data_IF_458221551596
#
_entry.id   IF_458221551596
#
_cell.length_a   1.000
_cell.length_b   1.000
_cell.length_c   1.000
_cell.angle_alpha   90.00
_cell.angle_beta   90.00
_cell.angle_gamma   90.00
#
_symmetry.space_group_name_H-M   'P 1'
#
loop_
_entity.id
_entity.type
_entity.pdbx_description
1 polymer ?
#
# COMPACT_ATOMS: atom_id res chain seq x y z
N UNK A 1 10.31 -10.51 30.27
CA UNK A 1 9.01 -10.12 30.19
C UNK A 1 7.89 -11.39 29.29
N UNK A 2 7.67 -12.25 29.84
CA UNK A 2 6.61 -13.22 29.02
C UNK A 2 5.72 -13.12 28.21
N UNK A 3 5.14 -11.82 28.44
CA UNK A 3 4.59 -11.54 26.95
C UNK A 3 5.28 -11.17 25.48
N UNK A 4 6.04 -10.67 25.48
CA UNK A 4 7.27 -10.24 24.31
C UNK A 4 7.78 -11.56 23.93
N UNK A 5 7.99 -12.68 24.50
CA UNK A 5 8.69 -13.66 24.21
C UNK A 5 7.33 -14.42 23.41
N UNK A 6 5.69 -14.17 23.97
CA UNK A 6 4.88 -14.95 23.52
C UNK A 6 4.61 -14.40 21.80
N UNK A 7 4.16 -12.85 22.00
CA UNK A 7 3.99 -11.84 20.73
C UNK A 7 5.47 -11.88 19.49
N UNK A 8 6.14 -11.86 20.03
CA UNK A 8 7.39 -11.52 19.31
C UNK A 8 7.38 -10.26 18.41
N UNK A 9 7.81 -10.33 17.41
CA UNK A 9 7.34 -9.01 16.25
C UNK A 9 6.64 -8.21 16.11
N UNK A 10 5.07 -9.16 16.45
CA UNK A 10 3.71 -8.91 16.01
C UNK A 10 3.60 -7.59 17.64
N UNK A 11 4.10 -7.83 18.05
CA UNK A 11 4.52 -6.20 19.35
C UNK A 11 5.05 -5.35 19.55
N UNK A 12 5.68 -5.13 17.82
CA UNK A 12 6.50 -4.19 18.52
C UNK A 12 6.42 -3.11 18.66
N UNK A 13 4.78 -2.37 18.53
CA UNK A 13 4.58 -1.51 18.45
C UNK A 13 4.39 -0.96 20.08
N UNK A 14 3.87 -2.35 21.05
CA UNK A 14 3.60 -2.04 22.08
C UNK A 14 5.38 -2.33 22.65
N UNK A 15 6.15 -2.64 22.46
CA UNK A 15 7.48 -2.68 22.65
C UNK A 15 7.81 -1.48 22.97
N UNK A 16 7.78 -0.81 21.73
CA UNK A 16 8.34 0.85 21.79
C UNK A 16 7.62 1.50 22.61
N UNK A 17 6.79 1.40 22.43
CA UNK A 17 5.38 2.12 23.69
C UNK A 17 6.11 2.13 25.14
N UNK A 18 6.14 0.51 25.91
CA UNK A 18 7.03 0.72 26.59
C UNK A 18 8.01 0.98 26.82
N UNK A 19 9.21 1.43 26.18
CA UNK A 19 10.64 2.00 26.24
C UNK A 19 10.27 3.76 26.26
N UNK A 20 9.38 3.94 25.59
CA UNK A 20 8.75 5.57 25.31
C UNK A 20 8.62 5.61 26.70
N UNK A 21 7.83 4.95 27.33
CA UNK A 21 7.07 5.09 28.83
C UNK A 21 7.90 5.12 29.96
N UNK A 22 8.88 4.43 29.98
CA UNK A 22 9.98 3.67 31.01
C UNK A 22 11.26 5.52 31.07
N UNK A 23 11.68 5.92 29.51
CA UNK A 23 12.06 7.10 29.41
C UNK A 23 11.36 8.24 29.56
N UNK A 24 10.14 8.36 29.50
CA UNK A 24 9.63 9.62 30.04
C UNK A 24 9.73 9.57 31.75
N UNK A 25 9.01 8.42 32.24
CA UNK A 25 9.14 8.76 33.39
C UNK A 25 10.13 9.24 34.13
N UNK A 26 11.58 8.67 33.58
CA UNK A 26 12.91 9.40 33.98
C UNK A 26 13.03 11.02 33.47
N UNK A 27 12.45 11.25 32.61
CA UNK A 27 12.57 12.60 32.25
C UNK A 27 12.15 13.40 32.90
N UNK A 28 11.17 13.21 33.49
CA UNK A 28 10.17 13.98 34.62
C UNK A 28 11.35 14.47 36.02
N UNK A 29 12.12 13.47 36.53
CA UNK A 29 12.63 13.26 37.91
C UNK A 29 14.34 14.07 37.17
N UNK A 30 14.37 13.98 35.71
CA UNK A 30 15.62 14.55 35.39
C UNK A 30 15.88 15.85 35.23
N UNK A 31 14.04 16.35 35.05
CA UNK A 31 13.40 18.00 35.38
C UNK A 31 13.88 18.07 36.65
N UNK A 32 13.57 18.13 37.49
CA UNK A 32 13.29 17.80 38.78
C UNK A 32 14.95 18.38 39.55
N UNK A 33 15.90 17.01 38.89
CA UNK A 33 17.20 17.29 39.68
C UNK A 33 18.25 18.50 38.60
N UNK A 34 17.93 19.46 37.76
CA UNK A 34 17.94 20.67 37.28
C UNK A 34 17.54 21.71 37.43
N UNK A 35 16.35 21.64 38.84
CA UNK A 35 15.47 22.85 38.79
C UNK A 35 14.99 23.30 37.78
N UNK A 36 14.36 22.67 36.78
CA UNK A 36 13.44 22.79 35.87
C UNK A 36 12.59 22.99 35.45
N UNK A 37 11.49 24.21 35.65
CA UNK A 37 9.90 24.01 35.45
C UNK A 37 9.40 23.52 33.59
N UNK A 38 9.78 22.59 33.20
CA UNK A 38 8.91 22.23 32.52
C UNK A 38 8.66 20.82 32.07
N UNK A 39 7.22 20.57 31.42
CA UNK A 39 6.73 19.25 31.36
C UNK A 39 7.30 18.42 30.66
N UNK A 40 7.40 17.37 29.68
CA UNK A 40 8.41 16.54 28.74
C UNK A 40 7.55 16.70 27.80
N UNK A 41 6.29 16.82 27.84
CA UNK A 41 5.60 17.41 26.49
C UNK A 41 5.88 18.85 25.58
N UNK A 42 6.31 19.81 26.71
CA UNK A 42 6.67 20.70 26.20
C UNK A 42 8.17 20.72 25.70
N UNK A 43 8.74 19.68 25.69
CA UNK A 43 10.11 19.65 24.96
C UNK A 43 10.83 20.09 23.80
N UNK A 44 9.76 19.44 22.80
CA UNK A 44 10.44 19.92 21.29
C UNK A 44 9.92 20.97 21.28
N UNK A 45 9.19 21.84 21.71
CA UNK A 45 8.85 23.14 21.47
C UNK A 45 9.18 23.89 21.47
N UNK A 46 10.10 23.76 22.92
CA UNK A 46 10.52 24.55 24.14
C UNK A 46 11.99 24.23 23.04
N UNK A 47 12.50 23.24 22.93
CA UNK A 47 13.90 23.24 21.62
C UNK A 47 13.83 23.92 20.60
N UNK A 48 13.16 23.80 20.31
CA UNK A 48 13.29 24.19 19.05
C UNK A 48 13.17 26.19 19.11
N UNK A 49 12.73 26.38 20.07
CA UNK A 49 12.47 27.77 20.36
C UNK A 49 13.95 28.23 21.58
N UNK A 50 14.75 27.54 22.31
CA UNK A 50 15.77 28.02 22.46
C UNK A 50 16.71 27.89 21.39
N UNK A 51 16.62 27.72 20.52
CA UNK A 51 17.53 27.55 19.17
C UNK A 51 17.05 28.53 18.45
N UNK A 52 16.05 29.29 18.19
CA UNK A 52 16.03 30.57 17.62
C UNK A 52 15.24 31.56 18.17
N UNK A 53 15.26 32.72 17.74
CA UNK A 53 14.54 33.89 18.20
C UNK A 53 13.42 33.96 18.10
N UNK A 54 12.53 33.79 17.16
CA UNK A 54 11.20 33.90 16.68
C UNK A 54 10.60 33.25 15.66
N UNK A 55 9.54 31.91 16.14
CA UNK A 55 8.66 30.78 15.30
C UNK A 55 7.28 30.95 15.34
N UNK A 56 7.37 30.78 13.85
CA UNK A 56 5.56 30.47 13.99
C UNK A 56 5.26 29.22 14.29
N UNK A 57 3.57 29.07 14.41
CA UNK A 57 3.35 27.46 15.32
C UNK A 57 3.73 26.70 13.66
N UNK A 58 3.29 27.19 12.63
CA UNK A 58 3.76 26.42 11.34
C UNK A 58 4.85 25.88 11.31
N UNK A 59 6.30 26.54 11.80
CA UNK A 59 7.51 26.11 11.28
C UNK A 59 7.84 25.57 12.10
N UNK A 60 7.17 26.16 13.47
CA UNK A 60 7.61 24.45 14.99
C UNK A 60 6.75 23.26 14.75
N UNK A 61 5.77 23.60 13.98
CA UNK A 61 5.27 22.29 13.72
C UNK A 61 5.71 21.21 12.71
N UNK A 62 5.97 21.90 11.54
CA UNK A 62 7.18 21.39 10.35
C UNK A 62 8.09 20.70 10.60
N UNK A 63 8.96 21.41 11.96
CA UNK A 63 10.11 21.08 12.30
C UNK A 63 10.23 19.68 13.43
N UNK A 64 9.04 19.77 14.40
CA UNK A 64 8.91 18.57 15.07
C UNK A 64 8.40 17.53 14.85
N UNK A 65 7.49 17.78 13.62
CA UNK A 65 7.13 16.74 12.86
C UNK A 65 5.52 16.75 13.55
N UNK A 66 5.43 17.55 14.18
CA UNK A 66 4.34 17.65 15.44
C UNK A 66 2.87 18.10 14.00
N UNK A 67 1.49 17.95 14.65
CA UNK A 67 0.97 18.17 13.90
C UNK A 67 -0.01 19.90 14.65
N UNK A 68 -0.04 20.26 13.58
CA UNK A 68 -0.20 22.32 14.27
C UNK A 68 -1.61 22.34 15.48
N UNK A 69 -2.52 21.27 15.16
CA UNK A 69 -3.40 21.44 16.52
C UNK A 69 -2.50 21.39 17.92
N UNK A 70 -1.53 20.13 18.15
CA UNK A 70 -0.39 19.51 18.79
C UNK A 70 0.40 20.86 19.55
N UNK A 71 0.52 21.34 18.31
CA UNK A 71 1.25 22.65 18.83
C UNK A 71 1.22 23.73 19.09
N UNK A 72 -0.03 24.01 19.23
CA UNK A 72 -1.16 25.52 18.77
C UNK A 72 -1.48 24.47 20.57
N UNK A 73 -1.47 23.62 21.28
CA UNK A 73 -2.06 23.16 22.51
C UNK A 73 -0.58 23.36 23.49
N UNK A 74 0.21 23.14 22.93
CA UNK A 74 1.44 23.48 23.70
C UNK A 74 1.71 24.60 24.14
N UNK A 75 1.82 25.62 23.22
CA UNK A 75 2.17 26.72 23.11
C UNK A 75 1.36 27.39 23.92
N UNK A 76 -0.09 27.40 23.99
CA UNK A 76 -1.00 27.49 25.28
C UNK A 76 -0.73 27.41 26.49
N UNK A 77 -0.47 26.24 26.79
CA UNK A 77 0.14 25.64 28.05
C UNK A 77 1.11 26.28 28.55
N UNK A 78 2.41 26.66 28.05
CA UNK A 78 3.51 27.26 27.92
C UNK A 78 2.95 28.69 27.99
N UNK A 79 2.65 29.61 27.37
CA UNK A 79 2.24 31.00 27.52
C UNK A 79 1.70 31.41 29.09
N UNK A 80 0.70 30.16 28.98
CA UNK A 80 0.05 30.03 30.76
C UNK A 80 0.95 30.45 31.95
N UNK A 81 2.37 29.68 31.68
CA UNK A 81 2.89 29.53 32.69
C UNK A 81 4.56 30.74 32.83
N UNK A 82 4.24 31.54 31.72
CA UNK A 82 4.79 32.69 31.28
C UNK A 82 6.57 32.52 30.59
N UNK A 83 6.48 30.75 30.04
CA UNK A 83 7.65 30.43 29.57
C UNK A 83 7.86 30.87 28.29
N UNK A 84 7.03 31.59 27.36
CA UNK A 84 6.50 32.23 26.55
C UNK A 84 6.10 33.29 25.67
N UNK A 85 6.21 33.60 24.82
CA UNK A 85 5.40 34.90 24.16
C UNK A 85 5.35 35.51 23.23
N UNK A 86 4.07 35.91 22.42
CA UNK A 86 3.61 36.04 21.13
C UNK A 86 4.11 38.00 20.87
N UNK A 87 4.59 37.40 19.97
CA UNK A 87 4.67 38.61 19.01
C UNK A 87 4.00 38.91 17.64
N UNK A 88 3.84 40.01 17.29
CA UNK A 88 3.62 40.03 16.20
C UNK A 88 4.71 40.34 14.73
N UNK A 89 4.50 39.75 13.78
CA UNK A 89 5.46 39.70 12.31
C UNK A 89 5.39 41.46 11.91
N UNK A 90 6.81 41.80 11.96
CA UNK A 90 6.95 42.77 11.65
C UNK A 90 6.30 43.42 9.74
N UNK A 91 6.75 42.00 9.18
CA UNK A 91 6.20 41.97 7.84
C UNK A 91 4.99 41.63 7.43
N UNK A 92 4.36 41.18 8.08
CA UNK A 92 3.01 40.75 8.16
C UNK A 92 2.61 40.30 9.32
N UNK A 93 2.05 41.29 9.59
CA UNK A 93 1.36 41.90 11.61
C UNK A 93 -0.19 40.93 11.72
N UNK A 94 -0.32 39.82 10.38
CA UNK A 94 -1.44 38.60 10.81
C UNK A 94 -0.90 37.46 11.34
N UNK A 95 0.50 37.48 11.25
CA UNK A 95 1.59 36.51 11.66
C UNK A 95 2.28 36.55 13.24
N UNK A 96 1.25 35.47 13.86
CA UNK A 96 1.87 35.60 15.25
C UNK A 96 3.13 34.48 15.48
N UNK A 97 4.10 35.40 15.89
CA UNK A 97 5.68 34.68 16.70
C UNK A 97 5.46 34.04 17.59
N UNK A 98 6.22 33.49 18.12
CA UNK A 98 6.90 32.57 19.39
C UNK A 98 8.21 32.77 19.47
N UNK A 99 8.35 33.11 20.97
CA UNK A 99 9.35 33.20 21.63
C UNK A 99 9.72 33.20 22.75
N UNK A 100 10.82 32.99 23.56
CA UNK A 100 11.22 32.40 24.64
C UNK A 100 11.08 33.92 25.59
N UNK A 101 10.42 33.94 26.80
CA UNK A 101 10.05 34.72 27.78
C UNK A 101 12.02 34.89 28.31
N UNK A 102 11.68 36.33 29.17
CA UNK A 102 12.94 36.21 29.81
C UNK A 102 13.20 35.02 31.02
N UNK A 103 11.83 34.02 31.66
CA UNK A 103 11.92 33.22 32.25
C UNK A 103 11.86 32.13 31.25
N UNK A 104 11.77 31.99 30.24
CA UNK A 104 12.19 30.68 29.12
C UNK A 104 13.31 31.05 28.73
N UNK A 105 13.89 32.16 28.82
CA UNK A 105 15.33 32.05 28.80
C UNK A 105 16.31 31.56 29.74
N UNK A 106 16.00 32.02 31.09
CA UNK A 106 16.76 31.11 32.54
C UNK A 106 16.48 29.33 32.39
N UNK A 107 15.12 29.43 31.95
CA UNK A 107 14.68 27.95 31.80
C UNK A 107 16.41 27.14 30.36
N UNK A 108 15.99 27.52 29.68
CA UNK A 108 17.13 27.61 28.50
C UNK A 108 18.39 27.08 28.57
N UNK A 109 18.77 28.18 29.52
CA UNK A 109 20.74 27.96 29.85
C UNK A 109 20.62 26.49 31.37
N UNK A 110 19.79 26.56 31.91
CA UNK A 110 19.89 25.26 32.92
C UNK A 110 19.36 23.84 31.88
N UNK A 111 18.93 24.12 30.95
CA UNK A 111 18.82 22.64 30.15
C UNK A 111 19.61 22.33 29.18
N UNK A 112 21.10 23.57 29.11
CA UNK A 112 22.37 23.22 28.06
C UNK A 112 23.23 22.35 29.44
N UNK A 113 23.30 22.03 30.25
CA UNK A 113 23.61 21.46 31.29
C UNK A 113 23.17 20.01 31.42
N UNK A 114 21.87 19.65 31.49
CA UNK A 114 21.13 19.22 31.28
C UNK A 114 21.17 18.00 30.06
N UNK A 115 20.66 19.14 29.18
CA UNK A 115 21.43 18.08 27.77
C UNK A 115 22.19 17.59 27.17
N UNK A 116 23.29 18.27 28.41
CA UNK A 116 24.75 17.45 27.82
C UNK A 116 24.92 16.61 28.54
N UNK A 117 24.48 16.27 29.97
CA UNK A 117 24.48 14.86 31.02
C UNK A 117 23.68 14.39 30.27
N UNK A 118 22.48 14.53 29.68
CA UNK A 118 21.51 13.21 29.12
C UNK A 118 22.22 12.34 28.25
N UNK A 119 22.66 13.50 26.75
CA UNK A 119 23.61 12.91 26.02
C UNK A 119 24.38 11.87 26.48
N UNK A 120 25.61 12.12 27.22
CA UNK A 120 26.79 11.68 27.85
C UNK A 120 25.85 9.96 28.07
N UNK A 121 24.70 9.90 28.92
CA UNK A 121 23.52 9.49 29.67
C UNK A 121 24.03 7.81 28.40
N UNK A 122 23.11 8.78 27.30
CA UNK A 122 22.81 7.77 26.37
C UNK A 122 23.76 7.58 25.76
N UNK A 123 24.85 8.12 25.09
CA UNK A 123 25.60 7.77 24.66
C UNK A 123 26.24 6.39 25.84
N UNK A 124 26.43 6.66 26.91
CA UNK A 124 27.23 5.22 27.62
C UNK A 124 25.96 4.13 27.75
N UNK A 125 24.90 3.92 27.60
CA UNK A 125 23.94 3.23 27.39
C UNK A 125 24.01 2.55 26.04
N UNK A 126 24.83 3.43 25.21
CA UNK A 126 24.54 2.71 23.49
C UNK A 126 25.83 2.14 23.37
N UNK A 127 26.50 2.56 23.97
CA UNK A 127 28.42 1.72 24.03
C UNK A 127 27.61 0.22 24.49
N UNK A 128 26.97 -0.26 25.25
CA UNK A 128 26.64 -1.28 25.92
C UNK A 128 25.49 -2.14 25.16
N UNK A 129 25.21 -1.71 23.40
CA UNK A 129 24.26 -2.16 22.80
C UNK A 129 24.93 -2.59 22.01
N UNK A 130 24.60 -3.87 21.53
CA UNK A 130 25.08 -4.74 20.12
C UNK A 130 24.51 -3.92 18.64
N UNK A 131 23.47 -3.40 18.99
CA UNK A 131 22.43 -2.42 18.00
C UNK A 131 22.60 -1.01 18.09
N UNK A 132 22.67 -0.10 17.06
CA UNK A 132 22.13 1.31 17.32
C UNK A 132 20.68 1.49 17.09
N UNK A 133 20.01 2.07 18.53
CA UNK A 133 18.81 2.19 18.27
C UNK A 133 18.74 3.28 17.56
N UNK A 134 19.31 4.33 17.88
CA UNK A 134 19.06 5.56 16.82
C UNK A 134 18.74 5.62 15.55
N UNK A 135 19.80 4.97 14.80
CA UNK A 135 19.71 4.37 13.26
C UNK A 135 18.64 3.61 13.04
N UNK A 136 18.31 2.31 13.69
CA UNK A 136 17.61 1.31 13.49
C UNK A 136 16.38 2.34 13.50
N UNK A 137 15.96 3.16 14.45
CA UNK A 137 14.34 3.99 14.26
C UNK A 137 14.66 4.82 13.13
N UNK A 138 15.37 5.02 12.24
CA UNK A 138 15.37 6.13 11.22
C UNK A 138 15.30 5.58 10.00
N UNK A 139 15.50 4.23 9.92
CA UNK A 139 15.79 3.11 8.97
C UNK A 139 14.51 2.76 8.98
N UNK A 140 13.36 2.95 9.73
CA UNK A 140 12.44 2.46 10.12
C UNK A 140 11.45 2.88 9.69
N UNK A 141 11.59 4.43 10.25
CA UNK A 141 10.81 5.79 9.56
C UNK A 141 10.89 5.93 8.28
N UNK A 142 12.18 6.21 7.59
CA UNK A 142 12.56 5.96 6.45
C UNK A 142 11.81 4.62 5.67
N UNK A 143 11.56 3.43 5.96
CA UNK A 143 11.10 2.01 5.11
C UNK A 143 9.38 2.50 5.48
N UNK A 144 9.05 2.99 6.39
CA UNK A 144 7.31 2.92 6.92
C UNK A 144 6.94 4.32 6.00
N UNK A 145 7.66 5.10 5.59
CA UNK A 145 7.03 6.77 4.90
C UNK A 145 7.16 6.20 3.44
N UNK A 146 8.18 5.05 3.26
CA UNK A 146 8.01 4.76 1.50
C UNK A 146 6.83 3.84 1.74
N UNK A 147 6.75 2.73 2.71
CA UNK A 147 5.19 1.77 2.30
C UNK A 147 5.17 1.22 3.71
N UNK A 148 3.52 2.55 3.78
CA UNK A 148 3.35 1.85 5.65
C UNK A 148 2.98 0.36 5.70
N UNK A 149 3.21 0.19 6.92
CA UNK A 149 2.81 -1.08 7.63
C UNK A 149 1.73 -1.89 7.12
N UNK A 150 0.54 -0.95 7.13
CA UNK A 150 -0.92 -1.45 6.44
C UNK A 150 -0.79 -1.77 4.47
N UNK A 151 -0.13 -1.73 4.41
CA UNK A 151 0.62 -1.79 2.98
C UNK A 151 1.40 -3.65 2.51
N UNK A 152 2.73 -3.38 3.93
CA UNK A 152 2.97 -4.75 3.86
C UNK A 152 2.41 -5.53 4.18
N UNK A 153 1.52 -5.58 5.15
CA UNK A 153 0.69 -6.19 5.54
C UNK A 153 -0.93 -7.11 5.03
N UNK A 154 -1.22 -5.95 3.64
CA UNK A 154 -1.99 -6.37 2.84
C UNK A 154 -1.25 -7.21 1.80
N UNK A 155 -0.08 -7.05 1.49
CA UNK A 155 1.02 -8.04 0.44
C UNK A 155 1.24 -8.98 0.84
N UNK A 156 1.18 -9.17 1.85
CA UNK A 156 1.39 -10.80 2.93
C UNK A 156 0.26 -11.69 2.92
N UNK A 157 -0.74 -10.70 3.34
CA UNK A 157 -2.19 -11.12 3.42
C UNK A 157 -2.50 -11.52 2.08
N UNK A 158 -2.54 -10.80 0.77
CA UNK A 158 -2.39 -11.05 -0.63
C UNK A 158 -1.58 -12.56 -1.06
N UNK A 159 -0.82 -12.29 -0.90
CA UNK A 159 0.08 -13.72 -0.77
C UNK A 159 -0.40 -14.91 -0.33
N UNK A 160 -0.77 -15.38 0.81
CA UNK A 160 -1.45 -16.32 1.60
C UNK A 160 -3.09 -15.86 1.37
N UNK A 161 -3.38 -15.32 1.06
CA UNK A 161 -4.61 -15.34 -0.30
C UNK A 161 -4.74 -16.23 -1.52
N UNK A 162 -3.69 -16.32 -2.10
CA UNK A 162 -3.50 -16.74 -3.09
C UNK A 162 -3.32 -18.05 -3.31
N UNK A 163 -2.77 -18.78 -2.22
CA UNK A 163 -2.82 -20.38 -2.11
C UNK A 163 -3.99 -20.54 -1.92
N UNK A 164 -4.91 -20.55 -1.57
CA UNK A 164 -6.14 -20.67 -1.49
C UNK A 164 -6.91 -20.30 -2.88
N UNK A 165 -6.44 -20.26 -3.80
CA UNK A 165 -6.72 -19.94 -5.26
C UNK A 165 -6.00 -21.49 -6.43
N UNK A 166 -7.11 -22.17 -6.56
CA UNK A 166 -6.88 -22.91 -7.44
C UNK A 166 -7.28 -22.86 -8.95
N UNK A 167 -7.18 -22.63 -10.37
CA UNK A 167 -7.12 -23.07 -11.32
C UNK A 167 -7.44 -24.68 -11.90
N UNK A 168 -8.54 -24.57 -12.44
CA UNK A 168 -9.08 -25.63 -12.85
C UNK A 168 -9.54 -25.54 -14.43
N UNK A 169 -9.52 -26.54 -14.91
CA UNK A 169 -10.18 -26.43 -16.45
C UNK A 169 -11.75 -26.67 -16.38
N UNK A 170 -12.41 -26.02 -17.32
CA UNK A 170 -14.12 -25.86 -17.18
C UNK A 170 -14.53 -27.29 -17.43
N UNK A 171 -15.33 -28.11 -16.72
CA UNK A 171 -16.34 -28.69 -17.16
C UNK A 171 -17.98 -28.23 -17.27
N UNK A 172 -18.72 -29.08 -17.71
CA UNK A 172 -20.18 -28.57 -17.58
C UNK A 172 -20.63 -28.63 -16.45
N UNK A 173 -20.48 -28.27 -15.54
CA UNK A 173 -20.79 -28.06 -14.46
C UNK A 173 -20.29 -26.29 -13.83
N UNK A 174 -19.82 -26.35 -14.42
CA UNK A 174 -19.16 -24.37 -14.33
C UNK A 174 -20.12 -23.73 -14.99
N UNK A 175 -20.30 -24.01 -16.34
CA UNK A 175 -21.59 -23.23 -17.17
C UNK A 175 -21.99 -22.06 -16.52
N UNK A 176 -23.07 -22.33 -15.71
CA UNK A 176 -24.05 -21.44 -14.99
C UNK A 176 -23.04 -20.49 -13.99
N UNK A 177 -21.56 -21.10 -13.28
CA UNK A 177 -20.62 -19.93 -12.79
C UNK A 177 -20.31 -18.80 -14.00
N UNK A 178 -19.73 -19.55 -14.83
CA UNK A 178 -19.26 -18.99 -16.48
C UNK A 178 -19.84 -18.20 -16.88
N UNK A 179 -20.98 -18.34 -17.09
CA UNK A 179 -22.04 -17.37 -17.80
C UNK A 179 -22.11 -16.53 -16.53
N UNK A 180 -22.83 -16.60 -15.17
CA UNK A 180 -23.09 -15.89 -14.46
C UNK A 180 -22.09 -14.86 -13.90
N UNK A 181 -20.59 -14.91 -13.84
CA UNK A 181 -19.61 -13.85 -13.14
C UNK A 181 -19.46 -13.14 -14.67
N UNK A 182 -19.10 -13.78 -16.11
CA UNK A 182 -19.45 -12.49 -17.14
C UNK A 182 -20.46 -11.33 -17.56
N UNK A 183 -21.86 -12.09 -16.94
CA UNK A 183 -22.93 -11.44 -16.97
C UNK A 183 -22.63 -10.04 -15.82
N UNK A 184 -22.69 -10.76 -14.17
CA UNK A 184 -22.39 -9.73 -13.54
C UNK A 184 -21.48 -8.69 -13.96
N UNK A 185 -20.48 -9.00 -14.71
CA UNK A 185 -19.05 -8.01 -15.18
C UNK A 185 -19.83 -7.11 -16.06
N UNK A 186 -20.00 -7.52 -17.17
CA UNK A 186 -20.94 -7.34 -18.55
C UNK A 186 -21.65 -6.01 -17.78
N UNK A 187 -22.33 -6.50 -17.52
CA UNK A 187 -23.85 -5.83 -17.05
C UNK A 187 -23.39 -4.31 -15.55
N UNK A 188 -22.43 -4.61 -15.31
CA UNK A 188 -21.92 -3.44 -14.36
C UNK A 188 -21.37 -2.83 -15.13
N UNK A 189 -20.88 -2.89 -16.35
CA UNK A 189 -19.63 -1.55 -16.74
C UNK A 189 -20.60 -1.10 -18.21
N UNK A 190 -21.11 -2.30 -18.76
CA UNK A 190 -21.15 -2.07 -20.47
C UNK A 190 -22.45 -2.85 -20.56
N UNK A 191 -23.33 -2.64 -22.05
CA UNK A 191 -24.77 -3.64 -22.57
C UNK A 191 -24.12 -4.96 -22.62
N UNK A 192 -25.16 -6.03 -22.68
CA UNK A 192 -24.39 -7.56 -23.22
C UNK A 192 -24.85 -7.53 -25.04
N UNK A 193 -24.10 -8.04 -25.42
CA UNK A 193 -23.85 -7.77 -26.70
C UNK A 193 -24.15 -9.55 -27.45
N UNK A 194 -25.02 -9.47 -29.24
CA UNK A 194 -25.22 -10.52 -29.20
C UNK A 194 -24.06 -11.74 -29.14
N UNK A 195 -22.50 -11.45 -29.53
CA UNK A 195 -21.18 -12.25 -29.79
C UNK A 195 -21.12 -12.64 -27.65
N UNK A 196 -21.48 -11.95 -26.68
CA UNK A 196 -21.68 -12.42 -25.41
C UNK A 196 -22.90 -13.34 -25.34
N UNK A 197 -23.85 -13.17 -25.70
CA UNK A 197 -25.07 -14.41 -25.57
C UNK A 197 -24.75 -15.69 -25.99
N UNK A 198 -23.69 -15.80 -27.25
CA UNK A 198 -23.79 -16.56 -28.25
C UNK A 198 -22.27 -17.72 -27.13
N UNK A 199 -21.60 -16.63 -26.31
CA UNK A 199 -20.23 -17.26 -25.81
C UNK A 199 -20.96 -17.95 -24.46
N UNK A 200 -21.82 -17.57 -23.94
CA UNK A 200 -21.92 -17.56 -22.60
C UNK A 200 -23.23 -18.27 -22.47
N UNK A 201 -23.99 -18.60 -23.03
CA UNK A 201 -25.35 -19.25 -23.03
C UNK A 201 -24.91 -20.83 -23.89
N UNK A 202 -23.51 -21.06 -24.69
CA UNK A 202 -23.28 -22.56 -25.01
C UNK A 202 -21.35 -22.69 -25.59
N UNK A 203 -21.15 -22.16 -24.24
CA UNK A 203 -19.36 -22.34 -24.62
C UNK A 203 -18.78 -23.89 -24.74
N UNK A 204 -19.54 -24.59 -24.57
CA UNK A 204 -18.92 -26.23 -25.07
C UNK A 204 -18.81 -25.78 -26.53
N UNK A 205 -20.17 -25.37 -27.11
CA UNK A 205 -20.32 -25.57 -29.20
C UNK A 205 -19.30 -23.80 -29.44
N UNK A 206 -19.13 -23.06 -28.61
CA UNK A 206 -18.83 -22.17 -29.09
C UNK A 206 -17.17 -21.62 -28.79
N UNK A 207 -16.85 -22.29 -28.00
CA UNK A 207 -15.82 -22.07 -27.39
C UNK A 207 -14.28 -23.29 -27.30
N UNK A 208 -14.64 -24.29 -26.80
CA UNK A 208 -14.41 -25.54 -26.59
C UNK A 208 -14.10 -26.45 -27.68
N UNK A 209 -15.20 -26.74 -28.71
CA UNK A 209 -15.35 -27.20 -29.69
C UNK A 209 -14.59 -26.99 -30.57
N UNK A 210 -14.28 -25.54 -31.02
CA UNK A 210 -13.20 -24.82 -31.62
C UNK A 210 -12.15 -24.69 -31.36
N UNK A 211 -11.87 -25.59 -30.65
CA UNK A 211 -10.44 -26.13 -29.95
C UNK A 211 -9.71 -24.64 -29.06
N UNK A 212 -10.82 -23.55 -28.73
CA UNK A 212 -10.67 -23.23 -27.01
C UNK A 212 -10.27 -23.70 -25.72
N UNK A 213 -10.33 -22.98 -24.68
CA UNK A 213 -10.18 -23.46 -23.84
C UNK A 213 -11.04 -22.05 -22.55
N UNK A 214 -11.52 -23.01 -21.37
CA UNK A 214 -11.95 -22.29 -20.23
C UNK A 214 -11.27 -22.63 -19.08
N UNK A 215 -11.09 -22.20 -18.19
CA UNK A 215 -9.97 -22.16 -16.82
C UNK A 215 -11.12 -21.33 -15.90
N UNK A 216 -11.33 -21.97 -14.76
CA UNK A 216 -12.42 -21.54 -13.58
C UNK A 216 -11.37 -21.57 -12.36
N UNK A 217 -11.42 -20.14 -11.37
CA UNK A 217 -10.71 -20.23 -10.64
C UNK A 217 -11.61 -20.14 -9.15
N UNK A 218 -11.19 -21.15 -8.25
CA UNK A 218 -11.89 -21.88 -7.09
C UNK A 218 -11.05 -21.47 -6.26
N UNK A 219 -12.00 -20.16 -5.17
CA UNK A 219 -11.24 -19.78 -3.86
C UNK A 219 -11.51 -20.76 -2.58
N UNK A 220 -11.09 -20.76 -1.62
CA UNK A 220 -11.59 -22.44 -0.99
C UNK A 220 -12.59 -23.09 -1.31
N UNK A 221 -12.43 -23.76 -3.02
CA UNK A 221 -13.68 -24.68 -3.40
C UNK A 221 -14.59 -23.82 -4.03
N UNK A 222 -14.60 -22.83 -3.92
CA UNK A 222 -15.86 -21.92 -4.41
C UNK A 222 -15.68 -21.20 -5.69
N UNK A 223 -16.10 -21.47 -7.00
CA UNK A 223 -15.74 -20.76 -8.49
C UNK A 223 -16.24 -19.63 -7.95
N UNK A 224 -15.21 -18.60 -8.39
CA UNK A 224 -14.95 -16.93 -8.06
C UNK A 224 -14.79 -16.17 -8.83
N UNK A 225 -13.79 -17.10 -10.47
CA UNK A 225 -12.90 -16.35 -11.90
C UNK A 225 -13.81 -17.40 -12.80
N UNK A 226 -13.20 -16.76 -13.97
CA UNK A 226 -13.20 -17.50 -15.33
C UNK A 226 -12.35 -16.60 -16.04
N UNK A 227 -11.84 -17.17 -17.41
CA UNK A 227 -11.06 -16.83 -18.36
C UNK A 227 -11.29 -18.20 -19.01
N UNK A 228 -11.50 -17.16 -20.74
CA UNK A 228 -10.75 -18.25 -22.04
C UNK A 228 -10.15 -18.03 -22.66
N UNK A 229 -9.32 -18.93 -23.86
CA UNK A 229 -8.69 -18.61 -24.95
C UNK A 229 -9.77 -18.72 -26.24
N UNK A 230 -10.11 -17.86 -26.62
CA UNK A 230 -10.50 -18.95 -27.77
C UNK A 230 -10.01 -18.80 -29.10
N UNK A 231 -9.93 -19.93 -29.82
CA UNK A 231 -9.37 -20.00 -31.04
C UNK A 231 -9.67 -18.79 -31.78
N UNK A 232 -8.53 -18.20 -32.61
CA UNK A 232 -8.89 -17.39 -33.97
C UNK A 232 -8.25 -18.12 -35.29
N UNK A 233 -9.20 -17.47 -36.13
CA UNK A 233 -9.04 -17.89 -37.51
C UNK A 233 -8.85 -16.89 -38.79
N UNK A 234 -7.54 -16.35 -38.37
CA UNK A 234 -7.18 -14.81 -38.80
C UNK A 234 -6.05 -14.77 -39.62
N UNK A 235 -5.16 -15.89 -39.26
CA UNK A 235 -4.03 -15.88 -39.79
C UNK A 235 -2.83 -15.82 -38.97
N UNK A 236 -2.86 -14.36 -38.28
CA UNK A 236 -2.18 -13.54 -37.57
C UNK A 236 -1.90 -13.77 -35.65
N UNK A 237 -3.26 -14.08 -35.53
CA UNK A 237 -3.16 -14.99 -33.77
C UNK A 237 -3.95 -15.73 -33.73
N UNK A 238 -3.56 -16.68 -32.74
CA UNK A 238 -3.28 -17.90 -32.11
C UNK A 238 -4.91 -18.25 -31.84
N UNK A 239 -4.61 -16.81 -30.80
CA UNK A 239 -6.05 -17.20 -29.62
C UNK A 239 -6.16 -15.68 -29.10
N UNK A 240 -7.69 -15.39 -29.13
CA UNK A 240 -8.11 -14.05 -28.21
C UNK A 240 -8.37 -14.82 -26.53
N UNK A 241 -7.32 -14.37 -25.62
CA UNK A 241 -7.70 -13.74 -24.63
C UNK A 241 -8.99 -12.85 -23.95
N UNK A 242 -9.74 -13.68 -23.38
CA UNK A 242 -11.36 -13.42 -23.10
C UNK A 242 -12.39 -13.73 -21.99
N UNK A 243 -13.18 -13.22 -21.71
CA UNK A 243 -14.44 -13.82 -20.94
C UNK A 243 -13.46 -13.86 -19.88
N UNK A 244 -12.98 -12.61 -18.95
CA UNK A 244 -12.15 -12.68 -17.84
C UNK A 244 -13.32 -11.67 -17.25
N UNK A 245 -13.52 -12.80 -16.01
CA UNK A 245 -14.69 -12.16 -15.05
C UNK A 245 -13.56 -12.78 -13.47
N UNK A 246 -13.67 -11.83 -12.60
CA UNK A 246 -13.83 -12.30 -11.10
C UNK A 246 -14.80 -11.44 -10.10
N UNK A 247 -15.39 -12.50 -9.21
CA UNK A 247 -16.23 -12.37 -8.54
C UNK A 247 -15.92 -10.99 -7.90
N UNK A 248 -16.62 -9.26 -7.60
CA UNK A 248 -16.53 -8.52 -6.74
C UNK A 248 -15.93 -8.66 -5.39
N UNK A 249 -16.56 -10.22 -4.65
CA UNK A 249 -16.31 -10.42 -3.61
C UNK A 249 -14.78 -10.98 -3.49
N UNK A 250 -14.21 -11.44 -4.36
CA UNK A 250 -12.76 -12.46 -4.41
C UNK A 250 -11.89 -11.50 -5.18
N UNK A 251 -12.43 -10.63 -5.58
CA UNK A 251 -11.18 -9.45 -5.88
C UNK A 251 -9.97 -9.46 -4.69
N UNK A 252 -9.07 -8.14 -4.96
CA UNK A 252 -7.40 -8.04 -4.26
C UNK A 252 -6.78 -9.31 -3.88
N UNK A 253 -7.09 -10.87 -4.46
CA UNK A 253 -6.64 -11.97 -4.03
C UNK A 253 -5.72 -12.46 -5.05
N UNK A 254 -5.44 -11.64 -6.25
CA UNK A 254 -4.53 -12.35 -7.34
C UNK A 254 -4.95 -12.86 -8.30
N UNK A 255 -6.44 -13.38 -8.49
CA UNK A 255 -6.39 -14.49 -9.01
C UNK A 255 -7.26 -14.02 -10.33
N UNK A 256 -7.32 -13.11 -10.65
CA UNK A 256 -7.36 -12.82 -12.56
C UNK A 256 -5.79 -12.82 -13.03
N UNK A 257 -4.65 -12.74 -11.94
CA UNK A 257 -3.22 -13.08 -12.82
C UNK A 257 -3.00 -14.20 -12.78
N UNK A 258 -3.56 -15.66 -11.72
CA UNK A 258 -3.06 -16.70 -11.74
C UNK A 258 -4.22 -17.30 -12.81
N UNK A 259 -5.10 -17.02 -13.01
CA UNK A 259 -5.94 -17.18 -14.51
C UNK A 259 -5.11 -16.79 -15.39
N UNK A 260 -4.57 -15.70 -15.96
CA UNK A 260 -3.88 -15.52 -16.82
C UNK A 260 -2.64 -16.20 -17.16
N UNK A 261 -2.09 -16.48 -15.79
CA UNK A 261 -1.27 -17.39 -16.10
C UNK A 261 -1.57 -18.72 -16.33
N UNK A 262 -2.65 -19.12 -16.11
CA UNK A 262 -2.92 -20.51 -16.52
C UNK A 262 -3.04 -20.74 -17.63
N UNK A 263 -3.93 -19.76 -18.46
CA UNK A 263 -4.47 -19.66 -20.02
C UNK A 263 -3.23 -19.08 -20.41
N UNK A 264 -1.87 -18.55 -20.64
CA UNK A 264 -1.04 -18.10 -21.13
C UNK A 264 0.08 -19.56 -21.51
N UNK A 265 -0.36 -20.26 -20.30
CA UNK A 265 0.39 -21.30 -20.21
C UNK A 265 -0.26 -22.43 -21.11
N UNK A 266 -1.48 -22.48 -20.99
CA UNK A 266 -2.18 -23.16 -22.24
C UNK A 266 -1.77 -23.08 -23.15
N UNK A 267 -2.33 -21.94 -23.54
CA UNK A 267 -1.73 -21.21 -24.90
C UNK A 267 -0.49 -21.82 -25.91
N UNK A 268 0.72 -21.72 -24.91
CA UNK A 268 2.02 -22.13 -25.23
C UNK A 268 1.74 -23.59 -24.78
N UNK A 269 1.58 -24.31 -24.40
CA UNK A 269 1.13 -25.76 -24.69
C UNK A 269 0.67 -25.99 -25.87
N UNK A 270 -0.63 -25.49 -26.39
CA UNK A 270 -1.17 -25.52 -27.89
C UNK A 270 -0.27 -24.99 -28.82
N UNK A 271 0.60 -24.53 -28.73
CA UNK A 271 1.60 -24.59 -29.93
C UNK A 271 1.20 -23.08 -30.16
N UNK A 272 0.89 -22.01 -29.44
CA UNK A 272 0.46 -20.38 -29.73
C UNK A 272 2.01 -19.69 -29.84
N UNK A 273 1.64 -18.85 -30.51
CA UNK A 273 2.63 -17.52 -30.95
C UNK A 273 2.43 -15.86 -30.63
N UNK A 274 1.03 -15.95 -30.86
CA UNK A 274 0.94 -15.02 -30.93
C UNK A 274 -0.87 -14.81 -30.44
N UNK A 275 -0.97 -14.12 -28.93
CA UNK A 275 -2.49 -14.12 -28.28
C UNK A 275 -2.79 -12.55 -28.23
N UNK A 276 -4.13 -12.25 -28.67
CA UNK A 276 -4.94 -10.88 -28.81
C UNK A 276 -5.63 -10.85 -27.58
N UNK A 277 -5.80 -9.60 -27.13
CA UNK A 277 -7.07 -9.21 -26.29
C UNK A 277 -7.61 -7.70 -26.54
N UNK A 278 -8.93 -7.87 -26.54
CA UNK A 278 -9.76 -7.01 -26.47
C UNK A 278 -10.15 -6.04 -24.88
N UNK A 279 -10.04 -4.67 -24.80
CA UNK A 279 -10.54 -4.16 -23.88
C UNK A 279 -11.32 -3.02 -23.66
N UNK A 280 -11.32 -2.14 -22.18
CA UNK A 280 -11.92 -0.76 -22.45
C UNK A 280 -10.88 -0.13 -21.53
N UNK A 281 -10.57 0.87 -21.77
CA UNK A 281 -9.46 2.05 -21.08
C UNK A 281 -10.28 2.27 -19.34
N UNK A 282 -11.44 2.37 -19.60
CA UNK A 282 -12.36 2.59 -18.23
C UNK A 282 -11.88 1.07 -17.03
N UNK A 283 -11.80 0.31 -17.83
CA UNK A 283 -10.85 -0.93 -16.82
C UNK A 283 -9.74 -0.67 -16.50
N UNK A 284 -9.27 -0.05 -15.39
CA UNK A 284 -8.13 0.33 -15.19
C UNK A 284 -7.11 -0.70 -14.19
N UNK A 285 -8.53 -1.60 -13.97
CA UNK A 285 -7.53 -2.55 -13.04
C UNK A 285 -7.37 -4.47 -14.24
N UNK A 286 -7.90 -4.83 -15.00
CA UNK A 286 -8.04 -5.19 -16.55
C UNK A 286 -6.72 -5.03 -17.26
N UNK A 287 -6.28 -3.66 -17.30
CA UNK A 287 -5.12 -2.59 -18.05
C UNK A 287 -4.15 -3.09 -17.45
N UNK A 288 -4.07 -2.88 -16.00
CA UNK A 288 -2.76 -2.92 -15.15
C UNK A 288 -2.45 -5.05 -15.09
N UNK A 289 -3.48 -5.41 -15.02
CA UNK A 289 -3.53 -6.92 -15.15
C UNK A 289 -2.94 -7.32 -16.29
N UNK A 290 -2.92 -7.39 -17.28
CA UNK A 290 -2.82 -7.42 -18.80
C UNK A 290 -1.43 -6.96 -19.16
N UNK A 291 -0.85 -5.90 -18.92
CA UNK A 291 0.25 -5.34 -18.26
C UNK A 291 1.63 -6.06 -17.62
N UNK A 292 0.72 -6.41 -16.31
CA UNK A 292 1.60 -7.44 -15.62
C UNK A 292 2.08 -8.83 -16.48
N UNK A 293 0.65 -9.69 -17.36
CA UNK A 293 1.12 -10.51 -17.95
C UNK A 293 1.61 -10.48 -19.02
N UNK A 294 2.43 -9.74 -19.71
CA UNK A 294 3.13 -9.07 -20.45
C UNK A 294 2.60 -8.47 -21.97
N UNK A 295 1.52 -8.05 -22.21
CA UNK A 295 0.96 -7.60 -23.16
C UNK A 295 0.72 -6.20 -23.41
N UNK A 296 1.19 -6.20 -24.81
CA UNK A 296 1.51 -4.75 -25.36
C UNK A 296 0.07 -4.10 -25.77
N UNK A 297 0.25 -2.98 -26.23
CA UNK A 297 -0.89 -2.44 -26.98
C UNK A 297 -1.07 -2.65 -28.69
N UNK A 298 -1.69 -2.33 -28.99
CA UNK A 298 -2.08 -2.52 -30.59
C UNK A 298 -2.96 -2.18 -31.41
N UNK A 299 -3.12 -1.79 -31.89
CA UNK A 299 -4.23 -1.19 -33.35
C UNK A 299 -4.31 -1.99 -34.69
N UNK A 300 -5.77 -1.84 -35.05
CA UNK A 300 -6.08 -2.46 -36.51
C UNK A 300 -6.69 -3.42 -36.53
N UNK A 301 -6.88 -4.46 -35.73
CA UNK A 301 -7.24 -5.78 -35.78
C UNK A 301 -9.35 -5.25 -35.46
N UNK A 302 -10.03 -5.58 -36.40
CA UNK A 302 -11.61 -5.68 -36.56
C UNK A 302 -12.17 -6.34 -35.16
N UNK A 303 -13.08 -5.92 -34.74
CA UNK A 303 -13.65 -6.17 -33.32
C UNK A 303 -15.25 -6.23 -33.59
N UNK A 304 -15.91 -6.96 -33.11
CA UNK A 304 -17.37 -7.28 -33.02
C UNK A 304 -17.80 -6.75 -31.73
N UNK A 305 -17.51 -5.97 -30.72
CA UNK A 305 -17.63 -5.28 -29.59
C UNK A 305 -17.64 -3.57 -30.08
N UNK A 306 -18.78 -2.90 -29.84
CA UNK A 306 -18.86 -1.85 -29.58
C UNK A 306 -17.88 -0.84 -28.47
N UNK A 307 -17.97 -1.84 -27.46
CA UNK A 307 -17.34 -1.28 -26.03
C UNK A 307 -15.76 -1.38 -25.91
N UNK A 308 -14.87 -1.99 -27.35
CA UNK A 308 -13.84 -1.99 -27.63
C UNK A 308 -13.18 -0.63 -28.12
N UNK A 309 -12.18 -0.46 -27.05
CA UNK A 309 -11.53 0.74 -27.30
C UNK A 309 -9.91 0.91 -27.43
N UNK A 310 -9.55 -0.30 -26.68
CA UNK A 310 -8.07 -0.62 -26.62
C UNK A 310 -7.68 -2.16 -26.98
N UNK A 311 -6.70 -2.42 -27.59
CA UNK A 311 -6.48 -4.07 -28.51
C UNK A 311 -4.86 -4.09 -27.84
N UNK A 312 -4.46 -5.03 -27.54
CA UNK A 312 -3.52 -5.79 -26.98
C UNK A 312 -3.21 -6.95 -27.68
N UNK A 313 -1.82 -7.33 -27.29
CA UNK A 313 -0.82 -8.43 -28.04
C UNK A 313 0.16 -8.60 -27.05
N UNK A 314 -0.21 -10.15 -26.98
CA UNK A 314 1.33 -10.57 -26.65
C UNK A 314 1.78 -11.88 -27.46
N UNK A 315 2.89 -11.45 -27.65
CA UNK A 315 4.07 -12.76 -28.43
C UNK A 315 4.56 -13.73 -27.68
N UNK A 316 4.24 -14.87 -27.90
CA UNK A 316 5.50 -16.24 -27.05
C UNK A 316 6.36 -15.92 -27.37
N UNK A 317 7.20 -16.27 -26.41
CA UNK A 317 8.52 -16.61 -27.16
C UNK A 317 8.70 -18.21 -26.70
N UNK A 318 8.52 -19.05 -27.44
CA UNK A 318 8.95 -20.76 -27.38
C UNK A 318 10.37 -20.93 -26.53
N UNK A 319 11.04 -20.13 -25.92
CA UNK A 319 12.75 -20.48 -25.60
C UNK A 319 12.38 -20.09 -24.18
N UNK A 320 11.31 -20.12 -23.62
CA UNK A 320 11.44 -19.86 -21.67
C UNK A 320 10.57 -21.05 -21.66
N UNK A 321 9.65 -21.78 -22.16
CA UNK A 321 9.47 -23.14 -21.76
C UNK A 321 10.77 -24.20 -21.13
N UNK A 322 11.54 -24.54 -21.18
CA UNK A 322 12.38 -25.39 -20.47
C UNK A 322 12.83 -24.85 -19.26
N UNK A 323 12.35 -24.45 -18.37
CA UNK A 323 13.35 -24.64 -16.77
C UNK A 323 11.87 -24.78 -15.63
#
# INVERSE_FOLDING_TARGET
MEFFNKTGKMAIGSRLRMLTDKITEDAAAIYKLYDVELKTKWFPVFFVLSNNERLTVTTIAKEIGHSHPSVSKIIREMSACDIINECKDEADGRLNLIQLSPKGQEIAKKLVDQLSDVGAAIDSISKQTTHDLWKAIEEWEYLLNQKSLLKYVEEERKKRESTYVEVVPYTSDYQDTFKALNEEWISRYFEMEDADHKALDNPQASIIDNGGCIFVALYKNIPVGVCALLKMDDGYYDYEFAKMAVSPKAQGKNIGFQLGQVALKKALELGASRIYLESNTVLKPAINLYQKLGFKKVIGHATPYKRCNIQMELILNKEVAKE
#
